data_IF_567078679355
#
_entry.id   IF_567078679355
#
_cell.length_a   1.000
_cell.length_b   1.000
_cell.length_c   1.000
_cell.angle_alpha   90.00
_cell.angle_beta   90.00
_cell.angle_gamma   90.00
#
_symmetry.space_group_name_H-M   'P 1'
#
loop_
_entity.id
_entity.type
_entity.pdbx_description
1 polymer ?
#
# COMPACT_ATOMS: atom_id res chain seq x y z
N UNK A 1 10.58 1.14 -7.88
CA UNK A 1 11.50 0.63 -8.98
C UNK A 1 11.29 -0.74 -9.77
N UNK A 2 11.21 -0.68 -11.08
CA UNK A 2 11.25 -2.02 -11.90
C UNK A 2 12.83 -2.65 -12.47
N UNK A 3 12.99 -3.78 -12.43
CA UNK A 3 14.05 -4.44 -12.46
C UNK A 3 13.69 -5.52 -13.37
N UNK A 4 14.96 -5.92 -14.30
CA UNK A 4 14.44 -6.99 -15.55
C UNK A 4 15.79 -7.94 -15.12
N UNK A 5 15.07 -9.10 -14.87
CA UNK A 5 16.13 -9.72 -14.62
C UNK A 5 16.43 -10.78 -16.19
N UNK A 6 17.57 -11.34 -17.01
CA UNK A 6 18.00 -11.59 -17.64
C UNK A 6 17.95 -13.63 -17.32
N UNK A 7 17.47 -14.43 -17.90
CA UNK A 7 17.31 -15.35 -17.46
C UNK A 7 17.37 -16.22 -18.68
N UNK A 8 17.83 -17.61 -18.45
CA UNK A 8 17.72 -18.25 -19.89
C UNK A 8 16.73 -19.17 -19.75
N UNK A 9 15.82 -19.48 -18.54
CA UNK A 9 15.08 -20.69 -18.44
C UNK A 9 14.41 -19.10 -17.83
N UNK A 10 12.65 -19.93 -17.58
CA UNK A 10 11.47 -19.24 -17.50
C UNK A 10 11.46 -19.47 -15.60
N UNK A 11 10.86 -17.92 -15.41
CA UNK A 11 10.99 -17.96 -13.55
C UNK A 11 9.37 -18.45 -13.72
N UNK A 12 9.10 -18.84 -12.05
CA UNK A 12 8.05 -19.14 -11.34
C UNK A 12 7.81 -17.76 -10.82
N UNK A 13 7.19 -17.42 -10.94
CA UNK A 13 6.04 -15.93 -10.49
C UNK A 13 4.98 -16.17 -9.72
N UNK A 14 4.95 -15.26 -8.66
CA UNK A 14 3.42 -14.70 -7.92
C UNK A 14 1.95 -14.06 -8.87
N UNK A 15 1.13 -14.61 -8.40
CA UNK A 15 0.19 -13.51 -8.66
C UNK A 15 -0.35 -12.34 -8.38
N UNK A 16 -0.53 -11.32 -8.85
CA UNK A 16 -1.06 -9.88 -8.32
C UNK A 16 -2.08 -10.21 -7.90
N UNK A 17 -3.18 -10.06 -6.85
CA UNK A 17 -4.54 -10.03 -6.62
C UNK A 17 -5.09 -8.51 -6.55
N UNK A 18 -6.40 -8.00 -6.74
CA UNK A 18 -7.15 -6.71 -6.33
C UNK A 18 -7.18 -6.29 -5.06
N UNK A 19 -6.11 -5.29 -5.14
CA UNK A 19 -5.81 -4.98 -3.74
C UNK A 19 -7.67 -3.93 -2.64
N UNK A 20 -8.49 -3.49 -3.68
CA UNK A 20 -9.76 -2.95 -3.66
C UNK A 20 -10.80 -3.88 -3.04
N UNK A 21 -10.43 -5.38 -2.99
CA UNK A 21 -11.03 -6.54 -2.27
C UNK A 21 -11.09 -6.50 -1.34
N UNK A 22 -9.67 -6.66 -0.49
CA UNK A 22 -9.01 -6.54 1.25
C UNK A 22 -9.74 -5.43 1.82
N UNK A 23 -10.11 -6.14 2.55
CA UNK A 23 -10.83 -5.72 3.82
C UNK A 23 -9.37 -5.34 5.26
N UNK A 24 -10.43 -4.20 5.84
CA UNK A 24 -9.47 -4.47 7.15
C UNK A 24 -9.90 -5.64 7.88
N UNK A 25 -9.13 -6.19 8.58
CA UNK A 25 -9.43 -7.38 9.27
C UNK A 25 -8.61 -8.56 8.85
N UNK A 26 -8.86 -8.58 7.19
CA UNK A 26 -8.03 -9.90 6.51
C UNK A 26 -6.71 -10.17 6.92
N UNK A 27 -6.56 -11.56 6.98
CA UNK A 27 -5.14 -12.01 7.33
C UNK A 27 -4.16 -11.25 6.00
N UNK A 28 -3.02 -11.56 6.47
CA UNK A 28 -2.13 -11.27 5.60
C UNK A 28 -0.64 -11.66 5.87
N UNK A 29 0.56 -12.15 4.58
CA UNK A 29 1.09 -13.05 4.78
C UNK A 29 2.69 -11.94 4.62
N UNK A 30 3.49 -11.43 4.91
CA UNK A 30 5.00 -10.90 4.23
C UNK A 30 5.75 -11.75 4.29
N UNK A 31 6.47 -11.38 3.03
CA UNK A 31 7.38 -12.50 2.68
C UNK A 31 9.00 -11.22 2.39
N UNK A 32 9.95 -11.73 3.09
CA UNK A 32 11.34 -10.53 3.20
C UNK A 32 12.51 -11.68 3.51
N UNK A 33 13.45 -11.15 3.37
CA UNK A 33 15.00 -11.34 3.90
C UNK A 33 15.12 -10.18 5.06
N UNK A 34 14.65 -10.30 6.43
CA UNK A 34 14.61 -9.06 7.01
C UNK A 34 16.52 -8.98 8.22
N UNK A 35 17.24 -8.79 8.02
CA UNK A 35 18.67 -9.38 8.83
C UNK A 35 19.40 -9.64 7.98
N UNK A 36 19.04 -10.36 6.57
CA UNK A 36 19.49 -10.64 5.87
C UNK A 36 19.37 -12.30 5.87
N UNK A 37 18.23 -12.49 6.43
CA UNK A 37 17.55 -13.68 6.81
C UNK A 37 16.83 -14.08 5.79
N UNK A 38 17.07 -15.10 5.04
CA UNK A 38 16.22 -15.28 3.61
C UNK A 38 15.11 -15.93 4.12
N UNK A 39 13.85 -15.87 3.20
CA UNK A 39 12.75 -16.67 3.29
C UNK A 39 12.27 -16.45 4.85
N UNK A 40 11.73 -15.48 5.15
CA UNK A 40 11.66 -14.75 6.75
C UNK A 40 10.17 -14.52 5.94
N UNK A 41 9.04 -15.51 6.75
CA UNK A 41 7.34 -15.24 6.52
C UNK A 41 7.24 -14.49 7.91
N UNK A 42 5.95 -13.48 8.04
CA UNK A 42 5.28 -13.25 9.05
C UNK A 42 4.08 -13.04 8.75
N UNK A 43 2.70 -13.04 9.53
CA UNK A 43 2.22 -12.95 9.25
C UNK A 43 1.06 -11.70 10.14
N UNK A 44 0.05 -11.30 9.81
CA UNK A 44 -0.88 -10.42 10.28
C UNK A 44 -2.11 -9.94 9.55
N UNK A 45 -2.78 -9.04 9.82
CA UNK A 45 -3.88 -8.32 9.37
C UNK A 45 -3.83 -7.27 8.99
N UNK A 46 -4.64 -6.86 7.97
CA UNK A 46 -4.50 -5.23 7.24
C UNK A 46 -5.59 -4.64 8.58
N UNK A 47 -4.86 -3.95 9.14
CA UNK A 47 -5.07 -3.19 10.43
C UNK A 47 -6.24 -1.97 9.93
N UNK A 48 -5.53 -1.41 8.49
CA UNK A 48 -6.08 -0.15 8.09
C UNK A 48 -5.78 -0.13 7.01
N UNK A 49 -6.72 0.70 6.02
CA UNK A 49 -6.43 1.31 4.60
C UNK A 49 -6.50 2.39 3.83
N UNK A 50 -5.79 2.70 3.53
CA UNK A 50 -6.09 4.72 2.86
C UNK A 50 -4.88 5.32 3.87
N UNK A 51 -3.82 4.96 4.02
CA UNK A 51 -3.31 5.35 4.77
C UNK A 51 -2.26 6.86 3.93
N UNK A 52 -2.57 8.04 4.19
CA UNK A 52 -1.38 8.72 3.68
C UNK A 52 -0.50 8.82 4.86
N UNK A 53 0.86 8.76 4.47
CA UNK A 53 2.18 8.88 5.34
C UNK A 53 2.63 10.65 5.07
N UNK A 54 2.27 11.25 4.10
CA UNK A 54 2.56 12.62 4.04
C UNK A 54 3.86 12.62 2.97
N UNK A 55 3.94 11.69 2.43
CA UNK A 55 5.09 11.36 1.45
C UNK A 55 5.19 12.30 -0.10
N UNK A 56 3.55 12.28 0.07
CA UNK A 56 3.39 13.31 -1.36
C UNK A 56 3.70 11.71 -2.47
N UNK A 57 3.64 10.92 -2.26
CA UNK A 57 4.17 9.85 -3.24
C UNK A 57 3.00 8.73 -3.40
N UNK A 58 2.78 8.43 -1.96
CA UNK A 58 1.75 7.02 -1.81
C UNK A 58 0.40 7.37 -0.43
N UNK A 59 -0.58 8.03 -1.14
CA UNK A 59 -1.48 8.02 -0.14
C UNK A 59 -2.22 7.18 0.44
N UNK A 60 -2.34 5.89 0.19
CA UNK A 60 -3.35 5.01 -0.10
C UNK A 60 -2.65 3.23 0.72
N UNK A 61 -1.36 4.04 1.73
CA UNK A 61 -0.82 2.61 2.22
C UNK A 61 -1.97 1.61 2.68
N UNK A 62 -1.77 0.33 2.50
CA UNK A 62 -2.55 -0.95 3.70
C UNK A 62 -1.57 -0.91 4.71
N UNK A 63 -2.18 -0.38 6.22
CA UNK A 63 -1.38 -0.67 7.51
C UNK A 63 -2.13 -2.05 7.78
N UNK A 64 -0.57 -2.63 8.60
CA UNK A 64 -0.56 -4.01 8.99
C UNK A 64 -0.02 -4.09 10.31
N UNK A 65 -0.10 -5.22 11.25
CA UNK A 65 0.24 -5.28 12.27
C UNK A 65 1.62 -6.57 11.68
N UNK A 66 2.09 -7.38 10.43
CA UNK A 66 2.81 -8.02 10.35
C UNK A 66 4.18 -7.41 10.56
N UNK A 67 4.53 -8.48 10.76
CA UNK A 67 6.42 -8.17 11.17
C UNK A 67 7.04 -8.04 9.99
N UNK A 68 7.14 -6.39 9.57
CA UNK A 68 7.78 -6.18 8.76
C UNK A 68 9.43 -5.37 8.99
N UNK A 69 10.66 -5.21 8.72
CA UNK A 69 11.90 -4.91 8.75
C UNK A 69 12.80 -4.79 7.79
N UNK A 70 13.59 -4.26 7.70
CA UNK A 70 14.67 -3.83 6.86
C UNK A 70 15.45 -5.09 6.02
N UNK A 71 15.22 -5.47 5.11
CA UNK A 71 15.46 -6.34 4.09
C UNK A 71 14.00 -7.42 3.88
N UNK A 72 13.03 -6.57 4.37
CA UNK A 72 11.66 -7.20 3.62
C UNK A 72 11.32 -5.89 2.86
N UNK A 73 11.75 -4.79 3.23
CA UNK A 73 11.12 -3.71 1.88
C UNK A 73 11.32 -4.33 0.41
N UNK A 74 9.96 -3.74 -0.33
CA UNK A 74 9.95 -4.49 -1.64
C UNK A 74 9.68 -5.85 -2.15
N UNK A 75 9.81 -6.68 -0.90
CA UNK A 75 8.76 -8.07 -1.03
C UNK A 75 7.24 -7.85 -0.64
N UNK A 76 7.10 -9.34 -0.97
CA UNK A 76 5.50 -8.93 -1.24
C UNK A 76 4.99 -9.28 0.01
N UNK A 77 3.71 -8.58 -0.09
CA UNK A 77 2.31 -9.25 1.00
C UNK A 77 1.37 -10.01 0.04
N UNK A 78 0.80 -10.93 0.99
CA UNK A 78 0.10 -12.23 -0.22
C UNK A 78 -1.21 -12.17 1.34
N UNK A 79 -2.37 -12.24 0.04
CA UNK A 79 -3.30 -12.69 0.72
C UNK A 79 -3.64 -14.05 1.35
N UNK A 80 -4.58 -14.59 1.81
CA UNK A 80 -4.18 -16.06 1.96
C UNK A 80 -5.15 -17.22 1.14
N UNK A 81 -5.30 -16.62 -0.05
CA UNK A 81 -5.33 -17.31 -1.63
C UNK A 81 -3.80 -16.76 -2.13
N UNK A 82 -2.98 -16.55 -1.68
CA UNK A 82 -1.91 -16.85 -2.08
C UNK A 82 -1.31 -15.18 -3.22
N UNK A 83 -2.37 -14.55 -3.39
CA UNK A 83 -2.07 -13.71 -4.16
C UNK A 83 -1.71 -12.10 -3.72
N UNK A 84 -0.87 -11.30 -4.28
CA UNK A 84 0.34 -10.40 -3.94
C UNK A 84 -0.89 -9.08 -3.70
N UNK A 85 -1.64 -8.88 -2.81
CA UNK A 85 -2.24 -7.53 -2.50
C UNK A 85 -1.52 -6.23 -2.02
N UNK A 86 -0.41 -6.03 -1.81
CA UNK A 86 0.48 -4.85 -1.56
C UNK A 86 2.26 -5.47 -1.41
N UNK A 87 2.88 -4.46 -1.97
CA UNK A 87 4.46 -4.62 -1.66
C UNK A 87 4.98 -3.91 -0.29
N UNK A 88 5.82 -4.45 1.03
CA UNK A 88 6.24 -4.19 1.78
C UNK A 88 6.86 -2.70 1.87
N UNK A 89 6.79 -1.99 2.42
CA UNK A 89 7.59 -0.57 2.18
C UNK A 89 7.99 0.01 3.36
N UNK A 90 7.19 0.54 4.28
CA UNK A 90 7.38 1.04 5.35
C UNK A 90 7.39 0.10 7.12
N UNK A 91 8.31 0.52 7.77
CA UNK A 91 8.07 -0.01 9.00
C UNK A 91 7.95 1.18 10.21
N UNK A 92 7.35 1.41 11.37
CA UNK A 92 7.44 2.40 11.98
C UNK A 92 8.20 1.50 13.51
N UNK A 93 9.12 1.78 13.94
CA UNK A 93 9.93 1.15 15.13
C UNK A 93 8.74 1.23 16.16
N UNK A 94 8.77 0.36 17.20
CA UNK A 94 8.05 0.11 18.52
C UNK A 94 6.67 0.22 18.65
N UNK A 95 6.03 0.36 17.37
CA UNK A 95 4.78 0.35 17.21
C UNK A 95 4.17 -0.96 16.84
N UNK A 96 4.74 -2.10 16.13
CA UNK A 96 3.99 -3.06 15.99
C UNK A 96 3.18 -2.24 14.17
N UNK A 97 3.59 -1.43 13.56
CA UNK A 97 2.71 -1.08 12.37
C UNK A 97 3.94 -0.85 11.21
N UNK A 98 3.79 -1.42 10.46
CA UNK A 98 3.98 -1.60 9.07
C UNK A 98 3.26 -1.13 7.73
N UNK A 99 3.65 -1.06 6.89
CA UNK A 99 3.04 -0.55 5.62
C UNK A 99 3.56 -0.75 4.41
N UNK A 100 2.10 -1.37 3.45
CA UNK A 100 2.51 -1.75 1.87
C UNK A 100 2.10 -0.83 0.91
N UNK A 101 2.50 -0.56 -0.19
CA UNK A 101 1.59 -0.03 -1.24
C UNK A 101 0.74 -1.25 -1.75
N UNK A 102 -0.59 -0.64 -1.49
CA UNK A 102 -1.80 -1.33 -2.49
C UNK A 102 -1.09 -2.08 -3.87
N UNK A 103 -1.45 -3.74 -4.33
CA UNK A 103 -1.23 -3.95 -5.75
C UNK A 103 -1.41 -3.64 -6.99
N UNK A 104 -2.60 -2.51 -6.98
CA UNK A 104 -2.98 -1.79 -7.77
C UNK A 104 -2.15 -0.74 -7.90
N UNK A 105 -2.08 -0.06 -7.11
CA UNK A 105 -1.16 1.01 -6.93
C UNK A 105 0.03 0.91 -7.71
N UNK A 106 0.78 -0.47 -7.35
CA UNK A 106 2.17 -0.93 -7.36
C UNK A 106 2.35 -1.49 -9.47
N UNK A 107 1.05 -1.93 -9.73
CA UNK A 107 0.70 -2.23 -11.08
C UNK A 107 0.54 -1.15 -12.08
N UNK A 108 0.00 -0.06 -11.80
CA UNK A 108 -0.28 0.93 -12.66
C UNK A 108 1.36 1.77 -12.35
N UNK A 109 2.40 2.29 -11.45
CA UNK A 109 3.65 1.78 -11.81
C UNK A 109 4.09 1.32 -12.62
N UNK A 110 4.28 -0.15 -12.72
CA UNK A 110 4.78 -1.23 -13.45
C UNK A 110 4.57 -1.04 -14.97
N UNK A 111 3.55 -0.43 -15.25
CA UNK A 111 2.67 -0.42 -16.68
C UNK A 111 3.27 0.83 -17.13
N UNK A 112 3.49 1.49 -16.30
CA UNK A 112 3.99 2.97 -16.82
C UNK A 112 5.80 2.64 -17.00
N UNK A 113 6.34 2.10 -15.90
CA UNK A 113 7.91 1.86 -16.00
C UNK A 113 7.88 0.82 -17.03
N UNK A 114 7.37 0.31 -17.36
CA UNK A 114 7.57 -1.16 -18.87
C UNK A 114 7.70 -0.16 -19.68
N UNK A 115 6.77 1.05 -20.50
CA UNK A 115 7.11 1.80 -21.04
C UNK A 115 8.22 2.32 -21.29
N UNK A 116 9.05 2.53 -20.61
CA UNK A 116 10.44 3.17 -20.26
C UNK A 116 9.53 4.59 -20.10
N UNK A 117 8.52 4.42 -19.84
CA UNK A 117 8.35 6.20 -19.16
C UNK A 117 8.22 6.68 -17.59
N UNK A 118 8.03 7.94 -17.50
CA UNK A 118 8.36 8.72 -15.97
C UNK A 118 6.95 8.91 -15.13
N UNK A 119 7.07 8.43 -14.16
CA UNK A 119 5.55 8.26 -13.77
C UNK A 119 5.03 9.93 -13.53
N UNK A 120 4.20 10.39 -14.28
CA UNK A 120 3.87 11.91 -14.30
C UNK A 120 2.82 12.25 -13.19
N UNK A 121 2.87 12.82 -11.90
CA UNK A 121 1.51 13.17 -11.52
C UNK A 121 1.46 14.42 -11.89
N UNK A 122 -0.31 14.61 -11.87
CA UNK A 122 -0.46 16.18 -12.20
C UNK A 122 -1.21 16.16 -10.41
N UNK A 123 -0.95 17.36 -9.91
CA UNK A 123 -1.40 18.30 -9.13
C UNK A 123 -2.30 19.44 -9.15
N UNK A 124 -3.80 18.98 -8.46
CA UNK A 124 -4.94 20.00 -9.28
C UNK A 124 -4.85 21.19 -8.08
N UNK A 125 -3.93 21.51 -7.15
CA UNK A 125 -3.16 22.58 -6.43
C UNK A 125 -4.75 23.13 -5.30
N UNK A 126 -5.31 22.23 -5.06
CA UNK A 126 -6.43 22.49 -3.54
C UNK A 126 -6.21 22.01 -2.71
N UNK A 127 -6.31 22.53 -1.64
CA UNK A 127 -6.44 22.17 0.05
C UNK A 127 -7.66 21.15 -0.01
N UNK A 128 -7.19 20.29 0.69
CA UNK A 128 -8.59 19.37 0.92
C UNK A 128 -7.90 19.00 2.68
N UNK A 129 -9.56 19.13 3.16
CA UNK A 129 -9.84 19.39 4.05
C UNK A 129 -11.21 18.28 4.62
N UNK A 130 -10.68 17.07 5.62
CA UNK A 130 -11.80 16.34 6.11
C UNK A 130 -13.03 17.18 6.43
N UNK A 131 -13.97 16.65 6.11
CA UNK A 131 -15.37 17.13 6.26
C UNK A 131 -16.38 16.21 7.64
N UNK A 132 -15.75 17.36 8.78
CA UNK A 132 -16.40 17.00 9.99
C UNK A 132 -17.39 17.33 10.54
N UNK A 133 -18.12 16.35 11.24
CA UNK A 133 -19.58 16.42 11.87
C UNK A 133 -19.91 18.12 12.06
N UNK A 134 -18.94 18.70 12.35
CA UNK A 134 -18.74 20.22 13.12
C UNK A 134 -18.84 20.93 11.69
N UNK A 135 -18.11 20.93 11.32
CA UNK A 135 -18.17 21.69 10.02
C UNK A 135 -19.14 21.09 9.21
N UNK A 136 -19.90 19.88 8.89
CA UNK A 136 -21.51 19.40 8.06
C UNK A 136 -22.71 20.60 8.90
N UNK A 137 -22.52 20.54 10.00
CA UNK A 137 -23.60 21.35 10.87
C UNK A 137 -23.57 22.83 10.56
N UNK A 138 -22.14 23.60 10.35
CA UNK A 138 -21.46 24.86 10.13
C UNK A 138 -22.05 25.29 8.20
N UNK A 139 -22.02 24.06 7.46
CA UNK A 139 -22.44 24.21 6.63
C UNK A 139 -23.42 23.84 6.12
N UNK A 140 -24.29 23.79 6.75
CA UNK A 140 -25.68 23.62 7.05
C UNK A 140 -25.98 22.06 5.84
N UNK A 141 -24.78 21.11 5.97
CA UNK A 141 -25.14 19.85 5.60
C UNK A 141 -25.74 19.06 6.31
N UNK A 142 -25.57 17.80 5.92
CA UNK A 142 -26.19 16.12 6.97
C UNK A 142 -25.62 15.88 7.08
N UNK A 143 -25.70 15.81 9.08
CA UNK A 143 -24.64 15.40 9.95
C UNK A 143 -23.67 14.32 9.53
N UNK A 144 -24.11 13.06 8.45
CA UNK A 144 -23.82 12.33 8.17
C UNK A 144 -23.49 12.19 6.74
N UNK A 145 -22.92 13.25 5.92
CA UNK A 145 -22.57 13.74 4.85
C UNK A 145 -20.72 13.13 4.84
N UNK A 146 -20.93 12.33 3.76
CA UNK A 146 -19.28 12.31 3.72
C UNK A 146 -19.00 12.37 2.51
N UNK A 147 -17.37 13.37 2.47
CA UNK A 147 -16.87 14.04 1.30
C UNK A 147 -15.56 14.54 2.05
N UNK A 148 -14.43 15.49 0.63
CA UNK A 148 -13.84 16.15 0.98
C UNK A 148 -14.46 18.00 0.72
N UNK A 149 -13.49 18.95 1.98
CA UNK A 149 -13.94 20.02 1.59
C UNK A 149 -12.60 20.84 0.82
N UNK A 150 -13.13 21.11 0.26
CA UNK A 150 -12.10 22.54 -0.84
C UNK A 150 -12.46 23.58 -0.51
N UNK A 151 -10.93 24.21 0.03
CA UNK A 151 -10.78 25.44 1.30
C UNK A 151 -9.46 25.86 -0.31
#
# INVERSE_FOLDING_TARGET
>A
ALLKINSPAALSYAAFGDSNQSRVGDHVIAIGSPFGLRGTVTNGIISSKGRDMGNGIVTDFIQTNAAVHMGSFGGPMFNLEGKIIGINSIHVSYSGISFAIPSNTVLEAVECLKKGEKIRRGMLNVMLNELTPELNENLGLKQNQNGVLIT
#
